data_IF_964299063936
#
_entry.id   IF_964299063936
#
_cell.length_a   1.000
_cell.length_b   1.000
_cell.length_c   1.000
_cell.angle_alpha   90.00
_cell.angle_beta   90.00
_cell.angle_gamma   90.00
#
_symmetry.space_group_name_H-M   'P 1'
#
loop_
_entity.id
_entity.type
_entity.pdbx_description
1 polymer ?
#
# COMPACT_ATOMS: atom_id res chain seq x y z
N UNK A 1 13.52 91.14 25.74
CA UNK A 1 13.69 91.05 26.77
C UNK A 1 13.43 89.58 27.33
N UNK A 2 14.09 88.95 27.33
CA UNK A 2 14.30 86.92 27.91
C UNK A 2 13.27 85.77 26.80
N UNK A 3 13.99 85.07 26.38
CA UNK A 3 14.12 83.42 25.78
C UNK A 3 13.71 83.11 26.95
N UNK A 4 13.28 81.49 27.28
CA UNK A 4 13.44 80.50 26.23
C UNK A 4 12.31 79.33 26.36
N UNK A 5 13.08 78.51 25.57
CA UNK A 5 12.60 76.63 25.70
C UNK A 5 11.32 76.43 25.55
N UNK A 6 10.81 75.53 24.84
CA UNK A 6 9.83 73.97 24.67
C UNK A 6 10.55 73.32 23.43
N UNK A 7 10.30 71.92 24.55
CA UNK A 7 11.01 70.84 23.08
C UNK A 7 9.53 70.01 23.43
N UNK A 8 9.29 69.14 22.47
CA UNK A 8 8.67 68.37 22.28
C UNK A 8 8.22 67.05 21.01
N UNK A 9 9.18 66.45 20.33
CA UNK A 9 8.14 65.36 19.57
C UNK A 9 6.81 64.99 19.38
N UNK A 10 6.58 64.49 18.11
CA UNK A 10 6.14 62.88 17.27
C UNK A 10 5.61 62.76 16.37
N UNK A 11 6.54 62.17 15.73
CA UNK A 11 6.37 60.79 14.42
C UNK A 11 5.09 61.04 13.36
N UNK A 12 5.59 60.73 12.09
CA UNK A 12 4.60 60.17 11.38
C UNK A 12 4.95 59.03 10.46
N UNK A 13 4.95 57.70 10.93
CA UNK A 13 3.80 56.98 9.95
C UNK A 13 4.36 56.98 8.85
N UNK A 14 5.18 55.93 8.40
CA UNK A 14 4.16 54.41 8.15
C UNK A 14 3.73 54.36 6.67
N UNK A 15 4.53 53.80 5.45
CA UNK A 15 3.89 53.28 4.14
C UNK A 15 4.50 52.27 4.41
N UNK A 16 3.12 51.39 4.63
CA UNK A 16 3.49 49.81 3.84
C UNK A 16 3.56 49.49 2.68
N UNK A 17 4.71 48.74 2.72
CA UNK A 17 4.43 48.16 0.84
C UNK A 17 3.40 46.35 0.78
N UNK A 18 2.00 47.22 0.37
CA UNK A 18 1.53 46.30 -0.25
C UNK A 18 2.06 44.96 -0.93
N UNK A 19 2.34 43.49 -0.41
CA UNK A 19 2.58 42.41 -1.22
C UNK A 19 1.27 42.01 -1.94
N UNK A 20 0.80 42.33 -3.11
CA UNK A 20 -0.17 41.31 -3.92
C UNK A 20 0.44 39.59 -3.93
N UNK A 21 -0.24 38.83 -3.33
CA UNK A 21 0.13 37.25 -3.10
C UNK A 21 -0.85 36.67 -4.18
N UNK A 22 -0.22 36.17 -5.38
CA UNK A 22 -0.92 35.43 -6.24
C UNK A 22 -1.07 34.25 -5.75
N UNK A 23 -2.48 34.06 -5.06
CA UNK A 23 -2.87 32.03 -4.60
C UNK A 23 -3.04 31.14 -6.31
N UNK A 24 -1.81 30.34 -5.81
CA UNK A 24 -2.28 29.05 -6.97
C UNK A 24 -3.58 28.04 -6.79
N UNK A 25 -4.47 27.90 -7.42
CA UNK A 25 -5.33 27.37 -7.52
C UNK A 25 -4.74 25.53 -7.45
N UNK A 26 -5.20 24.88 -6.32
CA UNK A 26 -4.71 23.69 -5.74
C UNK A 26 -5.43 22.68 -6.22
N UNK A 27 -5.25 22.12 -8.03
CA UNK A 27 -5.96 20.56 -8.51
C UNK A 27 -5.35 19.75 -7.19
N UNK A 28 -7.22 19.69 -6.62
CA UNK A 28 -7.04 18.43 -6.12
C UNK A 28 -7.05 17.11 -7.30
N UNK A 29 -6.17 16.06 -7.47
CA UNK A 29 -6.71 15.47 -8.38
C UNK A 29 -6.81 13.92 -7.23
N UNK A 30 -8.04 13.94 -7.32
CA UNK A 30 -8.74 12.46 -7.07
C UNK A 30 -7.64 11.44 -7.33
N UNK A 31 -6.89 10.69 -6.77
CA UNK A 31 -6.50 9.41 -6.78
C UNK A 31 -7.38 7.97 -6.53
N UNK A 32 -7.46 7.41 -7.72
CA UNK A 32 -8.53 6.54 -6.89
C UNK A 32 -8.07 5.51 -5.59
N UNK A 33 -8.81 5.44 -4.77
CA UNK A 33 -8.57 5.05 -3.52
C UNK A 33 -8.40 3.23 -3.95
N UNK A 34 -6.72 3.03 -3.88
CA UNK A 34 -7.02 1.57 -4.15
C UNK A 34 -6.93 0.65 -2.98
N UNK A 35 -7.85 -0.45 -3.70
CA UNK A 35 -8.78 -1.52 -2.26
C UNK A 35 -8.00 -2.68 -2.23
N UNK A 36 -6.67 -3.14 -3.22
CA UNK A 36 -6.31 -3.97 -3.20
C UNK A 36 -4.79 -4.11 -2.70
N UNK A 37 -3.85 -5.02 -2.45
CA UNK A 37 -2.47 -5.29 -2.04
C UNK A 37 -1.91 -3.63 -2.51
N UNK A 38 -1.00 -3.45 -1.36
CA UNK A 38 -0.05 -1.97 -1.65
C UNK A 38 1.00 -2.23 -0.85
N UNK A 39 2.42 -1.35 -1.54
CA UNK A 39 3.36 -1.89 -1.35
C UNK A 39 4.30 -2.49 -1.50
N UNK A 40 3.76 -3.30 -2.30
CA UNK A 40 4.50 -4.99 -2.78
C UNK A 40 5.72 -4.71 -3.00
N UNK A 41 6.97 -5.52 -2.47
CA UNK A 41 8.81 -5.66 -2.90
C UNK A 41 8.43 -7.31 -3.19
N UNK A 42 8.85 -7.58 -4.66
CA UNK A 42 9.54 -9.15 -4.43
C UNK A 42 10.81 -9.26 -3.94
N UNK A 43 11.26 -10.06 -2.57
CA UNK A 43 11.75 -10.39 -2.17
C UNK A 43 13.33 -11.56 -2.81
N UNK A 44 12.73 -12.51 -3.34
CA UNK A 44 12.68 -13.81 -3.80
C UNK A 44 12.27 -14.16 -5.17
N UNK A 45 12.54 -14.82 -5.80
CA UNK A 45 12.27 -15.26 -7.29
C UNK A 45 11.99 -14.23 -8.42
N UNK A 46 10.66 -14.57 -9.38
CA UNK A 46 10.80 -14.03 -10.13
C UNK A 46 9.07 -13.56 -9.86
N UNK A 47 8.83 -12.28 -10.23
CA UNK A 47 7.48 -12.18 -9.79
C UNK A 47 7.50 -10.39 -10.35
N UNK A 48 6.42 -10.26 -10.97
CA UNK A 48 6.50 -8.56 -11.61
C UNK A 48 4.82 -8.30 -10.97
N UNK A 49 4.56 -7.32 -10.42
CA UNK A 49 3.17 -6.53 -10.00
C UNK A 49 2.53 -5.45 -10.37
N UNK A 50 1.53 -5.77 -10.75
CA UNK A 50 0.41 -4.67 -11.82
C UNK A 50 0.43 -3.86 -11.08
N UNK A 51 -0.43 -2.93 -12.20
CA UNK A 51 -0.75 -1.41 -11.21
C UNK A 51 -2.14 -1.27 -10.48
N UNK A 52 -2.82 -2.34 -10.35
CA UNK A 52 -3.87 -2.78 -9.85
C UNK A 52 -5.33 -2.00 -10.53
N UNK A 53 -5.08 -1.10 -11.96
CA UNK A 53 -6.03 -0.80 -13.14
C UNK A 53 -7.48 -1.74 -12.58
N UNK A 54 -8.33 -0.67 -12.80
CA UNK A 54 -9.61 -0.88 -12.85
C UNK A 54 -10.54 -2.06 -11.42
N UNK A 55 -9.67 -1.69 -10.32
CA UNK A 55 -9.75 -2.96 -9.20
C UNK A 55 -9.08 -3.95 -9.53
N UNK A 56 -8.46 -4.68 -10.30
CA UNK A 56 -8.06 -5.89 -10.70
C UNK A 56 -6.41 -5.59 -10.88
N UNK A 57 -5.46 -6.50 -9.33
CA UNK A 57 -4.07 -6.74 -9.43
C UNK A 57 -3.48 -7.63 -10.15
N UNK A 58 -3.13 -7.52 -11.14
CA UNK A 58 -2.31 -9.11 -11.59
C UNK A 58 -0.87 -9.19 -11.19
N UNK A 59 -0.60 -10.24 -10.47
CA UNK A 59 1.25 -10.78 -9.96
C UNK A 59 1.29 -11.55 -11.17
N UNK A 60 2.37 -11.38 -12.03
CA UNK A 60 3.04 -12.58 -12.95
C UNK A 60 4.18 -13.23 -12.22
N UNK A 61 3.69 -13.91 -12.00
CA UNK A 61 4.94 -14.72 -11.44
C UNK A 61 6.03 -15.60 -12.14
N UNK A 62 7.00 -16.10 -12.76
CA UNK A 62 7.48 -16.71 -13.44
C UNK A 62 8.93 -17.61 -12.90
N UNK A 63 8.90 -17.91 -11.57
CA UNK A 63 9.50 -18.57 -10.78
C UNK A 63 8.86 -19.64 -10.26
N UNK A 64 9.48 -20.30 -9.58
CA UNK A 64 8.18 -21.71 -9.14
C UNK A 64 8.31 -20.99 -7.34
N UNK A 65 9.10 -20.59 -6.71
CA UNK A 65 8.47 -20.11 -5.82
C UNK A 65 8.68 -18.36 -5.81
N UNK A 66 8.20 -17.72 -4.96
CA UNK A 66 8.56 -16.61 -5.05
C UNK A 66 7.97 -16.01 -3.35
N UNK A 67 8.94 -14.51 -3.03
CA UNK A 67 8.37 -14.21 -1.66
C UNK A 67 8.45 -12.93 -2.19
N UNK A 68 6.76 -12.06 -1.68
CA UNK A 68 6.89 -10.49 -1.76
C UNK A 68 6.36 -10.22 -0.24
N UNK A 69 6.97 -9.32 -0.06
CA UNK A 69 6.87 -8.29 1.14
C UNK A 69 5.65 -7.25 1.18
N UNK A 70 4.80 -7.11 1.55
CA UNK A 70 3.61 -6.19 1.71
C UNK A 70 3.26 -5.15 2.85
N UNK A 71 3.41 -3.62 2.11
CA UNK A 71 3.06 -2.87 3.18
C UNK A 71 1.58 -2.75 3.68
N UNK A 72 0.59 -3.56 2.99
CA UNK A 72 -0.39 -3.81 3.29
C UNK A 72 -1.16 -4.94 2.03
N UNK A 73 -1.82 -6.30 2.77
CA UNK A 73 -2.25 -7.42 1.56
C UNK A 73 -3.87 -7.10 2.81
N UNK A 74 -4.91 -6.09 1.45
CA UNK A 74 -6.02 -6.54 1.45
C UNK A 74 -6.49 -6.14 0.18
N UNK A 75 -8.13 -6.74 0.24
CA UNK A 75 -8.52 -6.84 -1.11
C UNK A 75 -9.75 -6.65 -0.97
N UNK A 76 -10.38 -5.56 -1.14
CA UNK A 76 -11.88 -4.68 -1.36
C UNK A 76 -13.00 -5.99 -1.95
N UNK A 77 -14.50 -5.19 -1.61
CA UNK A 77 -15.17 -5.54 -2.10
C UNK A 77 -15.29 -5.39 -3.64
N UNK A 78 -15.48 -6.41 -4.56
CA UNK A 78 -15.59 -5.95 -5.83
C UNK A 78 -13.84 -6.23 -6.60
N UNK A 79 -12.80 -5.74 -5.88
CA UNK A 79 -11.58 -6.00 -6.28
C UNK A 79 -11.27 -7.41 -6.57
N UNK A 80 -10.34 -7.23 -7.42
CA UNK A 80 -9.29 -9.14 -7.17
C UNK A 80 -7.84 -8.97 -7.25
N UNK A 81 -7.06 -9.67 -6.85
CA UNK A 81 -6.02 -9.85 -6.69
C UNK A 81 -5.65 -11.42 -7.52
N UNK A 82 -5.05 -11.25 -8.37
CA UNK A 82 -4.79 -12.52 -9.41
C UNK A 82 -3.40 -12.98 -9.47
N UNK A 83 -2.62 -14.21 -8.88
CA UNK A 83 -1.56 -14.52 -8.99
C UNK A 83 -1.23 -15.52 -10.46
N UNK A 84 -0.70 -15.33 -11.57
CA UNK A 84 -0.35 -16.21 -12.61
C UNK A 84 0.51 -16.62 -12.33
N UNK A 85 1.08 -18.01 -12.09
CA UNK A 85 2.02 -18.61 -11.86
C UNK A 85 2.61 -19.81 -12.79
N UNK A 86 3.69 -20.11 -13.02
CA UNK A 86 4.21 -21.15 -14.03
C UNK A 86 3.46 -22.44 -14.31
N UNK A 87 2.67 -23.02 -12.78
CA UNK A 87 1.71 -23.95 -12.94
C UNK A 87 0.79 -24.48 -11.45
N UNK A 88 0.14 -25.27 -11.32
CA UNK A 88 -0.40 -25.82 -10.43
C UNK A 88 0.04 -26.06 -9.00
N UNK A 89 1.79 -26.23 -9.45
CA UNK A 89 2.58 -26.67 -7.98
C UNK A 89 3.51 -25.75 -7.33
N UNK A 90 3.54 -24.36 -8.04
CA UNK A 90 4.45 -23.06 -7.94
C UNK A 90 3.50 -22.32 -6.71
N UNK A 91 4.24 -21.83 -5.85
CA UNK A 91 3.74 -21.19 -4.78
C UNK A 91 4.43 -19.89 -4.64
N UNK A 92 3.62 -18.82 -4.21
CA UNK A 92 3.95 -17.67 -3.89
C UNK A 92 2.99 -17.21 -1.94
N UNK A 93 4.23 -16.90 -1.29
CA UNK A 93 4.56 -16.81 0.15
C UNK A 93 4.53 -14.81 0.14
N UNK A 94 3.33 -14.61 0.64
CA UNK A 94 2.55 -13.10 0.48
C UNK A 94 3.13 -12.35 2.00
N UNK A 95 3.91 -11.96 2.93
CA UNK A 95 4.21 -11.41 3.86
C UNK A 95 3.89 -10.28 3.89
N UNK A 96 3.03 -9.31 5.17
CA UNK A 96 2.57 -8.05 5.70
C UNK A 96 3.89 -7.98 6.32
N UNK A 97 4.18 -6.69 6.52
CA UNK A 97 5.37 -6.44 7.45
C UNK A 97 4.91 -5.26 7.84
N UNK A 98 3.89 -4.61 8.14
CA UNK A 98 3.64 -3.84 8.61
C UNK A 98 2.56 -3.96 9.71
N UNK A 99 2.31 -3.13 10.54
CA UNK A 99 0.74 -3.46 11.37
C UNK A 99 -0.76 -3.64 11.27
N UNK A 100 -1.10 -3.96 10.29
CA UNK A 100 -2.26 -3.61 9.50
C UNK A 100 -2.78 -4.88 9.57
N UNK A 101 -3.98 -5.74 9.93
CA UNK A 101 -4.21 -6.83 9.92
C UNK A 101 -4.65 -6.93 8.17
N UNK A 102 -4.74 -8.14 7.73
CA UNK A 102 -5.34 -8.16 6.48
C UNK A 102 -6.91 -8.41 5.92
N UNK A 103 -8.37 -7.78 5.92
CA UNK A 103 -8.69 -7.84 5.05
C UNK A 103 -9.09 -8.53 3.75
N UNK A 104 -9.97 -9.55 3.19
CA UNK A 104 -9.86 -9.91 1.67
C UNK A 104 -11.59 -10.57 1.76
N UNK A 105 -11.90 -9.20 1.30
CA UNK A 105 -13.22 -9.05 1.10
C UNK A 105 -13.86 -9.32 -0.11
N UNK A 106 -12.58 -9.10 -1.30
CA UNK A 106 -12.59 -9.50 -2.82
C UNK A 106 -12.12 -10.88 -3.39
N UNK A 107 -11.99 -10.96 -4.51
CA UNK A 107 -11.19 -11.91 -4.94
C UNK A 107 -10.00 -12.37 -5.06
N UNK A 108 -9.18 -13.78 -4.26
CA UNK A 108 -8.25 -13.92 -4.18
C UNK A 108 -7.79 -14.96 -5.15
N UNK A 109 -7.33 -15.02 -6.16
CA UNK A 109 -7.30 -15.76 -7.33
C UNK A 109 -6.18 -16.28 -7.61
N UNK A 110 -5.63 -17.88 -7.94
CA UNK A 110 -4.46 -18.51 -8.48
C UNK A 110 -4.63 -19.64 -9.25
N UNK A 111 -3.68 -20.11 -10.11
CA UNK A 111 -3.74 -21.38 -10.76
C UNK A 111 -2.96 -21.59 -10.31
N UNK A 112 -2.01 -21.39 -9.16
CA UNK A 112 -0.81 -22.61 -8.11
C UNK A 112 -1.24 -22.03 -6.74
N UNK A 113 -0.12 -22.17 -5.75
CA UNK A 113 -0.86 -22.09 -4.09
C UNK A 113 -0.49 -20.69 -3.71
N UNK A 114 -0.94 -20.35 -3.13
CA UNK A 114 -1.05 -18.92 -1.96
C UNK A 114 -1.04 -19.48 -0.75
N UNK A 115 0.26 -18.42 -0.23
CA UNK A 115 0.53 -18.58 1.65
C UNK A 115 0.44 -16.85 1.98
N UNK A 116 -0.28 -16.74 2.51
CA UNK A 116 -0.31 -15.35 2.78
C UNK A 116 -0.21 -15.01 4.84
N UNK A 117 0.79 -14.53 4.56
CA UNK A 117 1.09 -14.49 6.40
C UNK A 117 1.00 -13.13 6.99
N UNK A 118 0.61 -12.59 8.12
CA UNK A 118 0.07 -11.34 8.66
C UNK A 118 -0.09 -11.88 10.35
N UNK A 119 0.62 -11.08 10.71
CA UNK A 119 0.95 -11.42 12.32
C UNK A 119 -0.21 -10.68 12.99
N UNK A 120 -0.98 -9.94 12.50
CA UNK A 120 -2.12 -8.87 13.07
C UNK A 120 -3.17 -9.40 12.89
N UNK A 121 -3.59 -10.49 12.35
CA UNK A 121 -4.47 -11.04 11.75
C UNK A 121 -5.22 -11.44 10.16
N UNK A 122 -5.86 -12.21 9.78
CA UNK A 122 -6.12 -12.41 8.36
C UNK A 122 -7.68 -12.33 9.03
N UNK A 123 -9.04 -11.59 8.16
CA UNK A 123 -10.28 -11.89 7.50
C UNK A 123 -10.78 -12.08 6.34
N UNK A 124 -11.04 -13.46 6.13
CA UNK A 124 -11.77 -13.44 4.77
C UNK A 124 -13.59 -12.71 5.06
N UNK A 125 -13.76 -12.16 4.18
CA UNK A 125 -15.29 -11.61 4.93
C UNK A 125 -16.41 -12.21 3.79
N UNK A 126 -17.32 -11.66 4.36
CA UNK A 126 -18.49 -13.06 3.91
C UNK A 126 -19.08 -12.71 2.48
N UNK A 127 -18.57 -11.30 1.66
CA UNK A 127 -18.04 -11.29 0.15
C UNK A 127 -16.57 -11.76 -0.62
N UNK A 128 -15.57 -12.39 0.59
CA UNK A 128 -14.66 -12.64 0.11
C UNK A 128 -14.36 -14.03 -0.53
N UNK A 129 -13.98 -14.00 -1.96
CA UNK A 129 -13.50 -15.48 -2.66
C UNK A 129 -12.44 -15.59 -2.95
N UNK A 130 -11.84 -16.75 -2.49
CA UNK A 130 -10.40 -17.86 -2.80
C UNK A 130 -10.64 -19.10 -3.73
N UNK A 131 -10.03 -18.53 -4.66
CA UNK A 131 -10.41 -19.48 -5.61
C UNK A 131 -8.62 -19.63 -6.03
N UNK A 132 -8.15 -20.79 -5.48
CA UNK A 132 -6.61 -20.95 -5.98
C UNK A 132 -6.46 -22.43 -5.81
N UNK A 133 -5.24 -22.67 -6.25
CA UNK A 133 -4.72 -24.34 -6.33
C UNK A 133 -4.36 -24.69 -5.23
N UNK A 134 -4.02 -24.12 -4.12
CA UNK A 134 -3.60 -24.15 -2.53
C UNK A 134 -3.95 -23.24 -1.23
N UNK A 135 -4.27 -22.99 -0.46
CA UNK A 135 -4.26 -21.43 0.23
C UNK A 135 -3.59 -21.92 2.00
N UNK A 136 -2.58 -21.17 2.36
CA UNK A 136 -2.33 -21.10 3.75
C UNK A 136 -2.72 -19.71 4.14
N UNK A 137 -3.34 -19.73 4.92
CA UNK A 137 -3.57 -17.94 5.64
C UNK A 137 -2.63 -18.23 7.24
N UNK A 138 -2.29 -17.48 7.47
CA UNK A 138 -1.35 -17.77 8.67
C UNK A 138 -1.00 -16.63 9.65
N UNK A 139 -0.99 -16.41 10.97
CA UNK A 139 -0.80 -15.43 11.55
C UNK A 139 1.21 -15.60 12.44
N UNK A 140 1.43 -17.19 12.36
CA UNK A 140 2.73 -17.46 12.56
C UNK A 140 3.18 -17.26 11.07
N UNK A 141 4.21 -16.47 11.47
CA UNK A 141 5.96 -16.42 10.33
C UNK A 141 6.37 -17.93 10.16
N UNK A 142 6.81 -18.16 9.07
CA UNK A 142 8.17 -19.07 8.54
C UNK A 142 8.99 -18.22 7.86
N UNK A 143 10.14 -18.93 7.90
CA UNK A 143 11.10 -18.50 7.63
C UNK A 143 10.91 -18.48 6.01
N UNK A 144 12.04 -17.40 5.48
CA UNK A 144 12.14 -18.05 3.85
C UNK A 144 13.04 -18.81 3.48
N UNK A 145 13.98 -19.41 4.18
CA UNK A 145 14.80 -20.97 4.05
C UNK A 145 13.89 -22.03 3.97
N UNK A 146 12.33 -21.87 4.75
CA UNK A 146 12.30 -22.98 5.31
C UNK A 146 11.06 -22.90 4.19
N UNK A 147 10.42 -21.89 3.56
CA UNK A 147 9.20 -22.01 2.44
C UNK A 147 10.00 -21.92 1.14
N UNK A 148 11.34 -21.78 1.34
CA UNK A 148 12.15 -22.14 -0.23
C UNK A 148 12.48 -23.87 -0.35
N UNK A 149 12.46 -24.47 0.89
CA UNK A 149 13.17 -25.71 0.92
C UNK A 149 12.02 -26.88 1.07
N UNK A 150 10.82 -26.19 0.78
CA UNK A 150 9.40 -27.09 0.84
C UNK A 150 9.35 -27.57 2.45
N UNK A 151 9.25 -26.41 3.65
CA UNK A 151 9.12 -26.88 5.05
C UNK A 151 7.48 -26.27 5.57
N UNK A 152 6.84 -26.38 4.02
CA UNK A 152 5.17 -25.61 4.02
C UNK A 152 4.78 -27.13 4.98
#
# INVERSE_FOLDING_TARGET
>A
MKTPTSLLRRHSRFQRTVMLTLLPALSMVSSPVRSNPAGGLVVNGNASIGDGLGGHLSINQLSDKAIINWQDFSIGAGETTQFIQPGANSAVLNRVVTGNPSSLLGALRANGKVMVINPNGILVGATGTVDVGGLVLSTLDVSDADFLGGGD
#
